data_IF_309410062834
#
_entry.id   IF_309410062834
#
_cell.length_a   1.000
_cell.length_b   1.000
_cell.length_c   1.000
_cell.angle_alpha   90.00
_cell.angle_beta   90.00
_cell.angle_gamma   90.00
#
_symmetry.space_group_name_H-M   'P 1'
#
loop_
_entity.id
_entity.type
_entity.pdbx_description
1 polymer ?
#
# COMPACT_ATOMS: atom_id res chain seq x y z
N UNK A 1 -12.47 -3.12 -10.62
CA UNK A 1 -11.95 -2.74 -10.40
C UNK A 1 -10.81 -4.03 -9.67
N UNK A 2 -9.21 -4.64 -10.23
CA UNK A 2 -8.56 -5.59 -9.13
C UNK A 2 -7.07 -5.15 -8.89
N UNK A 3 -6.89 -5.46 -8.58
CA UNK A 3 -5.31 -5.11 -7.54
C UNK A 3 -4.33 -6.15 -7.63
N UNK A 4 -3.32 -6.62 -8.22
CA UNK A 4 -2.54 -8.08 -8.17
C UNK A 4 -1.37 -7.88 -8.42
N UNK A 5 -0.17 -8.81 -7.86
CA UNK A 5 0.88 -8.69 -7.66
C UNK A 5 1.53 -8.35 -6.07
N UNK A 6 0.84 -8.36 -5.37
CA UNK A 6 0.87 -8.16 -3.86
C UNK A 6 1.62 -9.37 -3.49
N UNK A 7 1.38 -10.66 -3.92
CA UNK A 7 1.92 -11.57 -3.59
C UNK A 7 3.17 -11.89 -3.46
N UNK A 8 4.37 -10.99 -4.37
CA UNK A 8 5.15 -10.93 -5.30
C UNK A 8 6.28 -9.90 -4.36
N UNK A 9 5.41 -9.54 -3.14
CA UNK A 9 6.01 -8.52 -2.28
C UNK A 9 7.37 -8.87 -1.38
N UNK A 10 8.50 -8.35 -1.41
CA UNK A 10 9.70 -8.55 -0.98
C UNK A 10 10.00 -7.91 0.40
N UNK A 11 10.06 -8.66 1.96
CA UNK A 11 10.48 -7.88 3.05
C UNK A 11 12.05 -7.45 3.06
N UNK A 12 12.41 -6.25 2.97
CA UNK A 12 13.67 -5.17 3.05
C UNK A 12 13.94 -4.84 4.37
N UNK A 13 13.05 -4.56 4.96
CA UNK A 13 13.00 -4.45 6.28
C UNK A 13 11.62 -4.42 7.22
N UNK A 14 12.40 -5.27 8.81
CA UNK A 14 10.95 -4.85 9.70
C UNK A 14 11.46 -4.22 11.24
N UNK A 15 11.45 -3.65 11.49
CA UNK A 15 11.22 -3.00 12.97
C UNK A 15 10.60 -3.09 13.96
N UNK A 16 10.71 -3.36 15.07
CA UNK A 16 9.46 -4.16 16.17
C UNK A 16 10.06 -3.31 17.52
N UNK A 17 9.28 -2.32 17.72
CA UNK A 17 9.78 -1.48 18.83
C UNK A 17 8.48 -1.83 19.43
N UNK A 18 8.57 -2.67 21.11
CA UNK A 18 7.67 -2.76 21.77
C UNK A 18 7.78 -1.96 23.27
N UNK A 19 6.37 -1.48 23.88
CA UNK A 19 5.96 -1.30 24.58
C UNK A 19 5.25 -1.84 25.68
N UNK A 20 5.15 -1.13 26.75
CA UNK A 20 3.88 -2.11 27.87
C UNK A 20 2.66 -2.57 27.45
N UNK A 21 2.19 -1.02 26.67
CA UNK A 21 0.53 -1.48 26.47
C UNK A 21 0.55 -1.17 24.28
N UNK A 22 1.60 -1.13 23.95
CA UNK A 22 1.87 -0.90 22.19
C UNK A 22 2.63 -1.30 21.64
N UNK A 23 3.08 -1.77 20.35
CA UNK A 23 4.02 -2.59 19.68
C UNK A 23 3.88 -1.38 18.28
N UNK A 24 4.80 -1.12 17.82
CA UNK A 24 4.94 -0.12 16.31
C UNK A 24 5.92 -1.10 15.92
N UNK A 25 4.86 -1.79 14.91
CA UNK A 25 5.71 -2.32 13.42
C UNK A 25 6.30 -1.19 12.50
N UNK A 26 7.87 -1.16 12.13
CA UNK A 26 8.07 -0.57 10.77
C UNK A 26 8.55 -1.54 9.73
N UNK A 27 7.50 -1.76 8.44
CA UNK A 27 8.34 -2.47 7.55
C UNK A 27 7.95 -1.43 6.23
N UNK A 28 9.63 -1.91 5.61
CA UNK A 28 9.83 -1.84 4.37
C UNK A 28 9.46 -2.98 3.34
N UNK A 29 8.44 -2.57 2.43
CA UNK A 29 8.14 -3.33 1.44
C UNK A 29 8.30 -3.07 0.55
N UNK A 30 8.75 -3.98 -0.76
CA UNK A 30 8.96 -3.73 -1.87
C UNK A 30 8.01 -4.76 -2.94
N UNK A 31 7.87 -3.84 -3.67
CA UNK A 31 6.83 -4.32 -4.69
C UNK A 31 6.97 -4.41 -6.18
N UNK A 32 7.91 -5.50 -6.74
CA UNK A 32 8.64 -5.57 -7.98
C UNK A 32 7.16 -4.98 -9.08
N UNK A 33 6.49 -5.52 -9.35
CA UNK A 33 5.31 -4.91 -9.95
C UNK A 33 3.84 -5.04 -9.56
N UNK A 34 3.07 -3.97 -9.08
CA UNK A 34 2.16 -4.11 -8.93
C UNK A 34 1.01 -3.74 -10.21
N UNK A 35 -0.10 -4.35 -10.39
CA UNK A 35 -0.81 -3.84 -11.81
C UNK A 35 -2.07 -3.65 -11.21
N UNK A 36 -3.16 -2.94 -11.52
CA UNK A 36 -4.13 -2.24 -11.55
C UNK A 36 -4.87 -2.79 -12.49
N UNK A 37 -5.77 -3.48 -12.92
CA UNK A 37 -6.76 -4.14 -13.96
C UNK A 37 -8.30 -3.71 -13.66
N UNK A 38 -8.96 -3.46 -15.03
CA UNK A 38 -10.16 -2.51 -15.06
C UNK A 38 -10.78 -3.22 -16.44
N UNK A 39 -11.95 -3.99 -16.41
CA UNK A 39 -12.43 -4.14 -17.92
C UNK A 39 -13.16 -3.12 -18.45
N UNK A 40 -13.37 -2.43 -17.43
CA UNK A 40 -14.26 -1.46 -17.60
C UNK A 40 -13.84 0.12 -16.95
N UNK A 41 -13.30 0.94 -17.48
CA UNK A 41 -12.89 2.51 -17.31
C UNK A 41 -13.68 3.39 -17.56
N UNK A 42 -14.20 4.61 -17.27
CA UNK A 42 -14.60 5.79 -17.62
C UNK A 42 -13.75 7.14 -17.67
N UNK A 43 -13.31 7.61 -18.61
CA UNK A 43 -12.45 8.78 -17.84
C UNK A 43 -13.26 9.43 -18.91
N UNK A 44 -13.66 11.03 -18.27
CA UNK A 44 -14.24 12.20 -18.71
C UNK A 44 -13.71 13.26 -18.31
N UNK A 45 -13.29 14.19 -18.26
CA UNK A 45 -12.75 15.88 -18.15
C UNK A 45 -12.06 16.51 -18.87
N UNK A 46 -11.11 17.00 -18.45
CA UNK A 46 -10.34 18.12 -19.16
C UNK A 46 -9.19 18.64 -18.32
N UNK A 47 -7.85 18.47 -19.39
CA UNK A 47 -6.72 18.93 -19.16
C UNK A 47 -6.74 20.45 -19.29
N UNK A 48 -6.10 20.91 -18.70
CA UNK A 48 -5.38 22.66 -18.82
C UNK A 48 -6.61 23.34 -19.10
N UNK A 49 -8.14 23.36 -18.36
CA UNK A 49 -9.12 23.60 -18.58
C UNK A 49 -9.94 23.58 -20.35
N UNK A 50 -9.04 23.62 -21.22
CA UNK A 50 -9.56 23.45 -22.85
C UNK A 50 -9.24 21.98 -23.39
N UNK A 51 -8.55 20.95 -23.21
CA UNK A 51 -8.27 19.79 -23.92
C UNK A 51 -8.64 18.36 -23.00
N UNK A 52 -10.10 17.77 -23.54
CA UNK A 52 -10.85 17.48 -23.32
C UNK A 52 -10.36 15.75 -23.50
N UNK A 53 -10.25 15.07 -22.31
CA UNK A 53 -9.86 13.89 -21.84
C UNK A 53 -11.11 13.08 -21.72
N UNK A 54 -10.77 12.36 -22.66
CA UNK A 54 -11.92 11.35 -23.05
C UNK A 54 -11.53 9.57 -23.23
N UNK A 55 -11.76 9.04 -22.73
CA UNK A 55 -11.59 7.33 -22.67
C UNK A 55 -12.16 6.38 -22.11
N UNK A 56 -12.80 4.67 -22.58
CA UNK A 56 -13.63 4.02 -22.08
C UNK A 56 -13.04 2.96 -22.87
N UNK A 57 -13.29 1.73 -21.52
CA UNK A 57 -12.62 0.32 -21.98
C UNK A 57 -12.13 -0.55 -21.24
N UNK A 58 -10.96 -0.83 -21.38
CA UNK A 58 -9.98 -2.02 -20.69
C UNK A 58 -8.81 -0.81 -20.16
N UNK A 59 -8.60 -1.04 -18.98
CA UNK A 59 -7.54 -0.04 -17.87
C UNK A 59 -6.53 -0.91 -17.79
N UNK A 60 -5.30 -1.12 -17.95
CA UNK A 60 -4.53 -1.50 -17.22
C UNK A 60 -3.48 -0.66 -16.79
N UNK A 61 -2.91 -0.20 -15.67
CA UNK A 61 -1.54 0.39 -14.86
C UNK A 61 -0.76 -0.44 -14.02
N UNK A 62 0.40 -0.18 -14.58
CA UNK A 62 1.17 -1.17 -14.02
C UNK A 62 2.41 -0.39 -12.84
N UNK A 63 2.57 -0.17 -12.01
CA UNK A 63 3.20 0.04 -10.81
C UNK A 63 4.47 -0.52 -10.88
N UNK A 64 5.80 -0.20 -11.21
CA UNK A 64 7.00 -0.95 -11.09
C UNK A 64 8.10 -0.06 -10.16
N UNK A 65 8.97 -1.23 -9.18
CA UNK A 65 9.18 -0.73 -8.41
C UNK A 65 8.80 -0.22 -7.15
N UNK A 66 7.62 -0.63 -6.43
CA UNK A 66 6.64 0.14 -5.50
C UNK A 66 7.79 -0.03 -3.93
N UNK A 67 8.51 1.04 -3.74
CA UNK A 67 8.69 0.67 -2.19
C UNK A 67 7.98 1.34 -1.15
N UNK A 68 7.69 0.59 -0.52
CA UNK A 68 6.45 0.93 0.63
C UNK A 68 7.17 1.41 2.27
N UNK A 69 7.29 1.90 2.97
CA UNK A 69 7.49 2.11 4.34
C UNK A 69 6.59 2.28 4.75
N UNK A 70 5.91 1.41 5.41
CA UNK A 70 4.53 1.34 6.34
C UNK A 70 5.18 1.17 8.33
N UNK A 71 4.61 1.93 8.92
CA UNK A 71 4.67 1.92 10.63
C UNK A 71 3.02 1.93 10.67
N UNK A 72 3.00 1.13 11.72
CA UNK A 72 1.52 0.54 12.44
C UNK A 72 1.77 0.34 14.03
N UNK A 73 1.22 1.08 14.45
CA UNK A 73 1.11 0.81 15.90
C UNK A 73 -0.15 0.03 16.10
N UNK A 74 0.00 -1.01 16.99
CA UNK A 74 -0.82 -1.84 17.87
C UNK A 74 -0.92 -1.45 19.21
N UNK A 75 -2.68 -0.97 19.62
CA UNK A 75 -2.53 -0.85 20.87
C UNK A 75 -3.14 -2.45 21.48
N UNK A 76 -3.18 -2.52 23.08
CA UNK A 76 -4.04 -3.58 23.71
C UNK A 76 -5.62 -2.55 24.05
N UNK A 77 -6.27 -3.55 23.74
CA UNK A 77 -7.75 -3.05 24.14
C UNK A 77 -8.19 -3.77 25.67
N UNK A 78 -7.75 -4.91 25.57
CA UNK A 78 -8.17 -5.85 26.78
C UNK A 78 -6.75 -6.82 26.55
N UNK A 79 -7.01 -7.67 27.92
CA UNK A 79 -5.20 -8.81 27.79
C UNK A 79 -6.09 -10.08 26.72
N UNK A 80 -6.88 -9.55 25.55
CA UNK A 80 -7.51 -10.79 24.93
C UNK A 80 -7.67 -10.04 23.36
N UNK A 81 -7.03 -9.01 22.93
CA UNK A 81 -7.64 -8.33 21.57
C UNK A 81 -6.70 -7.12 21.94
N UNK A 82 -6.21 -6.89 20.38
CA UNK A 82 -5.73 -5.63 20.16
C UNK A 82 -6.76 -4.73 18.66
N UNK A 83 -5.96 -3.95 18.81
CA UNK A 83 -6.13 -3.25 17.52
C UNK A 83 -4.86 -2.16 16.71
N UNK A 84 -5.80 -2.08 15.90
CA UNK A 84 -4.27 -0.68 14.82
C UNK A 84 -5.27 0.89 15.71
N UNK A 85 -4.03 1.37 16.26
CA UNK A 85 -4.16 2.85 16.41
C UNK A 85 -3.96 3.86 15.61
N UNK A 86 -2.80 3.78 15.38
CA UNK A 86 -2.31 4.58 13.88
C UNK A 86 -1.54 3.59 13.32
N UNK A 87 -1.21 4.27 12.29
CA UNK A 87 -0.98 4.02 10.60
C UNK A 87 -0.37 5.01 9.98
N UNK A 88 0.49 4.77 9.01
CA UNK A 88 1.52 5.37 8.43
C UNK A 88 1.78 5.04 7.41
N UNK A 89 2.03 5.37 6.14
CA UNK A 89 2.06 4.71 4.42
C UNK A 89 2.94 5.66 3.82
N UNK A 90 4.22 5.40 3.42
CA UNK A 90 5.14 6.77 2.70
C UNK A 90 5.00 5.07 1.54
N UNK A 91 5.33 5.96 0.45
CA UNK A 91 5.62 5.11 -0.76
C UNK A 91 6.05 5.74 -1.84
N UNK A 92 7.57 4.77 -2.95
CA UNK A 92 8.33 5.58 -3.89
C UNK A 92 7.34 4.79 -4.72
N UNK A 93 7.38 4.98 -6.46
CA UNK A 93 6.98 4.08 -7.82
C UNK A 93 7.90 4.79 -8.51
N UNK A 94 8.55 3.86 -8.66
CA UNK A 94 10.08 4.39 -10.23
C UNK A 94 9.03 3.72 -11.42
N UNK A 95 8.26 3.63 -11.63
CA UNK A 95 7.99 4.05 -13.15
C UNK A 95 6.75 3.39 -12.54
N UNK A 96 5.28 3.92 -13.80
CA UNK A 96 4.10 3.65 -14.46
C UNK A 96 3.97 3.58 -15.80
N UNK A 97 3.10 2.44 -16.10
CA UNK A 97 3.05 2.33 -17.63
C UNK A 97 1.61 2.02 -17.19
N UNK A 98 0.98 2.87 -18.17
CA UNK A 98 -0.40 2.85 -18.76
C UNK A 98 -0.75 2.48 -19.83
N UNK A 99 -2.05 1.45 -20.02
CA UNK A 99 -2.76 1.68 -21.08
C UNK A 99 -4.08 1.80 -20.66
N UNK A 100 -5.03 2.62 -21.13
CA UNK A 100 -6.54 3.14 -21.32
C UNK A 100 -6.49 2.94 -22.62
N UNK A 101 -7.69 1.70 -22.77
CA UNK A 101 -8.11 1.65 -24.27
C UNK A 101 -9.33 2.77 -24.75
N UNK A 102 -8.74 3.22 -25.86
CA UNK A 102 -9.75 4.46 -26.45
C UNK A 102 -9.78 5.53 -25.52
N UNK A 103 -9.13 5.29 -25.20
CA UNK A 103 -8.01 7.34 -24.56
C UNK A 103 -7.59 7.55 -25.56
N UNK A 104 -7.33 9.36 -25.63
CA UNK A 104 -6.72 10.08 -26.13
C UNK A 104 -5.08 9.46 -26.38
N UNK A 105 -4.32 9.19 -27.43
CA UNK A 105 -2.81 9.21 -27.17
C UNK A 105 -1.94 9.50 -26.23
N UNK A 106 -2.54 11.50 -26.07
CA UNK A 106 -1.43 12.08 -24.92
C UNK A 106 -1.78 11.10 -23.72
N UNK A 107 -2.90 11.07 -23.19
CA UNK A 107 -3.20 10.11 -21.69
C UNK A 107 -2.28 9.10 -21.48
N UNK A 108 -2.32 8.02 -22.38
CA UNK A 108 -1.13 7.18 -22.32
C UNK A 108 0.35 7.44 -21.83
N UNK A 109 0.55 8.53 -23.10
CA UNK A 109 1.81 9.21 -22.56
C UNK A 109 2.19 9.71 -21.35
N UNK A 110 0.93 10.84 -21.18
CA UNK A 110 1.61 11.19 -19.83
C UNK A 110 1.34 10.46 -18.53
N UNK A 111 0.78 9.29 -18.32
CA UNK A 111 0.57 8.50 -17.09
C UNK A 111 1.83 7.96 -17.17
N UNK A 112 2.74 7.54 -18.56
CA UNK A 112 3.85 6.83 -18.79
C UNK A 112 5.47 7.78 -18.48
N UNK A 113 4.98 8.90 -18.79
CA UNK A 113 5.87 10.07 -18.26
C UNK A 113 6.08 10.56 -17.07
N UNK A 114 4.25 11.12 -16.18
CA UNK A 114 4.35 11.84 -15.12
C UNK A 114 4.02 10.97 -14.43
N UNK A 115 3.12 9.48 -14.21
CA UNK A 115 2.47 9.37 -13.86
C UNK A 115 2.91 8.79 -12.23
N UNK A 116 4.24 8.82 -11.97
CA UNK A 116 4.51 8.63 -10.56
C UNK A 116 4.39 9.95 -9.72
N UNK A 117 4.60 11.02 -11.01
CA UNK A 117 4.57 12.05 -9.82
C UNK A 117 3.30 12.71 -9.06
N UNK A 118 2.10 12.27 -10.85
CA UNK A 118 0.59 12.21 -10.35
C UNK A 118 0.36 11.39 -9.49
N UNK A 119 0.39 10.15 -9.11
CA UNK A 119 0.77 9.28 -8.11
C UNK A 119 0.79 9.97 -6.81
N UNK A 120 2.07 10.68 -6.99
CA UNK A 120 2.14 11.30 -5.42
C UNK A 120 2.05 12.57 -4.84
N UNK A 121 1.09 13.10 -6.48
CA UNK A 121 -0.10 14.15 -5.89
C UNK A 121 -1.27 13.76 -5.46
N UNK A 122 -2.07 12.47 -5.71
CA UNK A 122 -2.80 11.97 -4.53
C UNK A 122 -2.16 11.24 -3.12
N UNK A 123 -1.26 11.38 -3.27
CA UNK A 123 -0.57 10.43 -1.79
C UNK A 123 -1.48 10.47 -0.73
N UNK A 124 -2.45 11.35 0.38
CA UNK A 124 -3.21 11.51 0.81
C UNK A 124 -4.62 10.32 0.26
N UNK A 125 -4.90 10.59 -0.58
CA UNK A 125 -6.36 10.32 -0.75
C UNK A 125 -5.89 8.59 -1.05
N UNK A 126 -4.51 8.01 -1.82
CA UNK A 126 -3.92 6.35 -1.66
C UNK A 126 -4.10 6.13 -0.21
N UNK A 127 -2.88 6.76 0.63
CA UNK A 127 -2.99 6.29 2.44
C UNK A 127 -4.12 6.04 2.76
N UNK A 128 -5.34 7.25 2.43
CA UNK A 128 -6.70 7.35 3.20
C UNK A 128 -7.33 5.72 2.56
N UNK A 129 -7.12 5.67 1.35
CA UNK A 129 -7.54 4.46 0.77
C UNK A 129 -6.83 3.11 1.07
N UNK A 130 -5.71 2.76 1.41
CA UNK A 130 -5.81 2.18 2.23
C UNK A 130 -5.93 1.77 3.81
N UNK A 131 -5.61 2.94 4.31
CA UNK A 131 -6.23 3.00 5.74
C UNK A 131 -7.79 1.99 5.68
N UNK A 132 -8.44 3.02 5.38
CA UNK A 132 -9.98 2.37 5.30
C UNK A 132 -9.97 0.98 4.66
N UNK A 133 -9.59 0.54 3.74
CA UNK A 133 -9.88 -0.66 3.25
C UNK A 133 -9.05 -1.92 4.40
N UNK A 134 -7.36 -1.67 4.42
CA UNK A 134 -6.93 -2.78 5.23
C UNK A 134 -6.81 -2.37 6.92
N UNK A 135 -6.99 -1.09 7.02
CA UNK A 135 -6.97 -1.12 9.19
C UNK A 135 -8.54 -2.29 9.26
N UNK A 136 -10.22 -1.79 9.03
CA UNK A 136 -11.17 -2.79 9.12
C UNK A 136 -10.17 -3.81 8.99
N UNK A 137 -10.35 -5.19 7.98
CA UNK A 137 -9.66 -6.04 7.99
C UNK A 137 -8.61 -6.30 9.15
N UNK A 138 -7.78 -5.81 9.00
CA UNK A 138 -6.97 -6.37 10.18
C UNK A 138 -7.37 -6.53 11.53
N UNK A 139 -8.44 -4.98 11.80
CA UNK A 139 -8.99 -5.28 12.93
C UNK A 139 -9.70 -6.62 13.53
N UNK A 140 -10.84 -7.15 12.33
CA UNK A 140 -10.95 -8.30 12.85
C UNK A 140 -10.44 -9.01 13.25
N UNK A 141 -9.15 -9.56 12.39
CA UNK A 141 -8.45 -10.72 13.07
C UNK A 141 -7.47 -10.38 14.22
N UNK A 142 -6.94 -8.85 14.90
CA UNK A 142 -6.69 -8.40 15.96
C UNK A 142 -7.54 -8.47 16.75
N UNK A 143 -8.81 -8.38 16.74
CA UNK A 143 -9.64 -8.54 18.01
C UNK A 143 -10.03 -10.03 18.24
N UNK A 144 -9.66 -11.05 17.54
CA UNK A 144 -9.43 -12.05 18.19
C UNK A 144 -7.90 -13.12 18.52
N UNK A 145 -7.11 -12.09 18.56
CA UNK A 145 -5.71 -12.10 19.43
C UNK A 145 -5.22 -11.39 19.96
N UNK A 146 -4.40 -11.24 20.86
CA UNK A 146 -3.52 -10.56 22.19
C UNK A 146 -2.54 -10.06 21.80
N UNK A 147 -2.14 -8.89 22.10
CA UNK A 147 -1.28 -7.83 21.55
C UNK A 147 0.26 -8.99 21.52
N UNK A 148 0.61 -10.04 22.71
CA UNK A 148 1.34 -10.31 23.05
C UNK A 148 1.44 -11.90 22.06
N UNK A 149 0.57 -12.25 21.35
CA UNK A 149 0.15 -13.26 20.69
C UNK A 149 0.60 -12.88 19.49
N UNK A 150 0.06 -11.76 18.75
CA UNK A 150 0.50 -10.98 17.43
C UNK A 150 1.76 -10.89 17.40
N UNK A 151 2.45 -10.43 18.47
CA UNK A 151 3.75 -10.07 18.50
C UNK A 151 4.71 -11.36 18.28
N UNK A 152 4.43 -12.57 19.04
CA UNK A 152 5.35 -13.81 18.74
C UNK A 152 4.95 -13.92 17.26
N UNK A 153 3.61 -14.20 17.09
CA UNK A 153 3.70 -14.42 15.35
C UNK A 153 4.67 -13.73 14.69
N UNK A 154 4.53 -11.98 14.42
CA UNK A 154 5.44 -11.45 13.50
C UNK A 154 6.81 -11.87 13.97
N UNK A 155 7.57 -11.98 15.10
CA UNK A 155 8.51 -11.92 15.75
C UNK A 155 8.96 -13.78 14.67
N UNK A 156 8.69 -14.68 15.07
CA UNK A 156 8.71 -16.10 14.25
C UNK A 156 8.80 -15.83 13.23
N UNK A 157 7.67 -15.00 12.04
CA UNK A 157 8.07 -14.30 11.04
C UNK A 157 9.41 -13.81 10.45
N UNK A 158 9.38 -13.17 11.24
CA UNK A 158 10.80 -12.15 10.39
C UNK A 158 11.96 -12.59 11.46
N UNK A 159 12.00 -13.80 12.17
CA UNK A 159 13.55 -14.75 12.41
C UNK A 159 13.75 -15.80 11.13
N UNK A 160 12.41 -15.84 10.83
CA UNK A 160 12.73 -16.93 9.53
C UNK A 160 12.99 -16.02 7.95
N UNK A 161 13.12 -14.67 8.12
CA UNK A 161 13.34 -13.31 7.02
C UNK A 161 14.28 -12.61 7.15
N UNK A 162 14.86 -11.85 8.48
CA UNK A 162 16.42 -11.64 8.70
C UNK A 162 16.55 -11.06 10.15
N UNK A 163 17.80 -10.86 10.76
CA UNK A 163 18.24 -10.96 11.60
C UNK A 163 17.03 -9.68 12.67
N UNK A 164 17.48 -9.67 13.76
CA UNK A 164 16.88 -8.95 14.62
C UNK A 164 17.87 -8.31 15.60
N UNK A 165 18.25 -7.23 15.95
CA UNK A 165 19.34 -6.51 16.77
C UNK A 165 18.23 -6.05 17.82
N UNK A 166 18.43 -6.60 18.94
CA UNK A 166 17.93 -6.44 20.36
C UNK A 166 18.69 -5.14 20.94
N UNK A 167 18.56 -3.93 21.11
CA UNK A 167 19.13 -3.15 21.66
C UNK A 167 18.14 -3.35 23.74
N UNK A 168 19.18 -3.63 24.27
CA UNK A 168 18.66 -3.78 25.68
C UNK A 168 18.32 -2.46 26.23
#
# INVERSE_FOLDING_TARGET
>A
MQLTGLDTFSLEKITVTQSKDSMTLTAQIRVPILTLHSDKYSLKGSAYYFYPIKGSGGMTIQLKDVVALSTVRFVSVDDFSSKIDKFSLQYNISKVKANLEKSTFLINQVLNAEGAAILNGFHDDIVNGTWNYAVPQANEYLSKVSLSDFIKTILNVSQSAFVIKNTK
#
